data_IF_328142163987
#
_entry.id   IF_328142163987
#
_cell.length_a   1.000
_cell.length_b   1.000
_cell.length_c   1.000
_cell.angle_alpha   90.00
_cell.angle_beta   90.00
_cell.angle_gamma   90.00
#
_symmetry.space_group_name_H-M   'P 1'
#
loop_
_entity.id
_entity.type
_entity.pdbx_description
1 polymer ?
#
# COMPACT_ATOMS: atom_id res chain seq x y z
N UNK A 1 6.44 17.01 -20.48
CA UNK A 1 6.36 15.81 -21.36
C UNK A 1 4.33 16.00 -21.09
N UNK A 2 3.79 16.39 -22.29
CA UNK A 2 2.15 15.84 -22.35
C UNK A 2 1.73 14.60 -22.56
N UNK A 3 0.59 14.07 -22.15
CA UNK A 3 0.09 12.91 -22.00
C UNK A 3 -1.37 12.97 -22.01
N UNK A 4 -2.15 12.01 -22.77
CA UNK A 4 -3.64 11.63 -22.89
C UNK A 4 -3.80 11.04 -21.82
N UNK A 5 -4.91 10.57 -20.84
CA UNK A 5 -5.48 9.53 -20.32
C UNK A 5 -6.40 9.27 -20.53
N UNK A 6 -7.06 8.08 -20.64
CA UNK A 6 -8.57 7.85 -20.77
C UNK A 6 -8.59 6.89 -19.42
N UNK A 7 -9.77 6.60 -18.82
CA UNK A 7 -9.86 6.29 -17.59
C UNK A 7 -11.51 5.79 -17.54
N UNK A 8 -11.73 5.22 -18.17
CA UNK A 8 -13.29 4.17 -18.02
C UNK A 8 -13.58 3.46 -16.98
N UNK A 9 -14.53 3.40 -16.75
CA UNK A 9 -15.61 2.74 -15.28
C UNK A 9 -17.10 2.08 -15.98
N UNK A 10 -16.59 0.71 -15.53
CA UNK A 10 -18.10 0.39 -15.62
C UNK A 10 -18.23 -0.60 -14.61
N UNK A 11 -19.14 -0.35 -13.55
CA UNK A 11 -19.98 -1.01 -12.58
C UNK A 11 -21.19 -1.80 -12.66
N UNK A 12 -21.69 -3.08 -12.40
CA UNK A 12 -22.73 -2.72 -12.21
C UNK A 12 -23.01 -3.70 -10.63
N UNK A 13 -24.29 -3.93 -10.11
CA UNK A 13 -24.57 -3.71 -8.79
C UNK A 13 -25.53 -4.65 -8.59
N UNK A 14 -25.56 -6.08 -7.89
CA UNK A 14 -26.93 -7.13 -8.00
C UNK A 14 -27.10 -6.70 -6.52
N UNK A 15 -28.43 -6.57 -6.05
CA UNK A 15 -29.00 -6.55 -4.43
C UNK A 15 -29.78 -7.01 -3.70
N UNK A 16 -29.00 -8.06 -3.31
CA UNK A 16 -30.49 -9.65 -3.14
C UNK A 16 -31.20 -8.59 -1.68
N UNK A 17 -32.34 -9.66 -1.92
CA UNK A 17 -33.20 -9.14 -0.89
C UNK A 17 -33.31 -9.85 0.38
N UNK A 18 -32.02 -10.82 0.15
CA UNK A 18 -32.10 -11.72 1.64
C UNK A 18 -30.66 -12.09 1.87
N UNK A 19 -30.72 -13.16 2.87
CA UNK A 19 -28.68 -13.53 3.26
C UNK A 19 -28.17 -12.58 3.96
N UNK A 20 -26.69 -12.99 4.25
CA UNK A 20 -25.46 -11.87 4.42
C UNK A 20 -24.94 -10.91 3.41
N UNK A 21 -25.29 -11.19 2.00
CA UNK A 21 -24.98 -9.96 1.03
C UNK A 21 -25.39 -9.09 1.17
N UNK A 22 -24.81 -7.59 1.06
CA UNK A 22 -25.37 -6.60 0.76
C UNK A 22 -25.60 -6.12 -1.01
N UNK A 23 -24.54 -6.40 -1.24
CA UNK A 23 -24.66 -6.11 -2.91
C UNK A 23 -23.53 -7.43 -3.42
N UNK A 24 -23.41 -7.46 -4.80
CA UNK A 24 -22.08 -7.75 -5.43
C UNK A 24 -22.60 -7.48 -6.68
N UNK A 25 -21.57 -7.82 -7.81
CA UNK A 25 -21.45 -7.18 -9.05
C UNK A 25 -20.05 -7.15 -9.58
N UNK A 26 -19.60 -7.00 -11.14
CA UNK A 26 -18.72 -6.95 -12.15
C UNK A 26 -18.63 -5.44 -12.18
N UNK A 27 -17.01 -5.17 -12.00
CA UNK A 27 -16.69 -3.79 -12.95
C UNK A 27 -15.65 -3.98 -13.21
N UNK A 28 -15.38 -3.31 -14.28
CA UNK A 28 -14.46 -2.98 -15.09
C UNK A 28 -13.17 -1.61 -14.83
N UNK A 29 -12.44 -1.30 -14.76
CA UNK A 29 -11.76 -0.50 -14.71
C UNK A 29 -10.73 -0.67 -15.51
N UNK A 30 -10.36 0.79 -15.97
CA UNK A 30 -9.00 0.66 -17.04
C UNK A 30 -8.55 2.33 -17.31
N UNK A 31 -7.28 2.34 -17.37
CA UNK A 31 -6.52 3.19 -17.39
C UNK A 31 -5.33 2.92 -18.47
N UNK A 32 -5.49 4.31 -19.44
CA UNK A 32 -4.61 4.24 -20.80
C UNK A 32 -3.84 5.48 -21.11
N UNK A 33 -3.01 5.21 -21.53
CA UNK A 33 -1.78 6.42 -21.37
C UNK A 33 -0.98 6.33 -22.44
N UNK A 34 -1.43 7.88 -23.60
CA UNK A 34 -0.60 8.06 -24.77
C UNK A 34 0.20 9.34 -24.49
N UNK A 35 0.99 9.18 -25.37
CA UNK A 35 1.90 10.30 -26.01
C UNK A 35 1.15 11.36 -26.74
N UNK A 36 1.97 12.43 -26.89
CA UNK A 36 1.28 13.45 -27.35
C UNK A 36 1.49 13.33 -29.24
N UNK A 37 1.73 12.42 -29.79
CA UNK A 37 1.36 11.11 -30.55
C UNK A 37 0.39 10.43 -31.27
N UNK A 38 -0.84 9.82 -29.73
CA UNK A 38 -1.87 9.50 -29.98
C UNK A 38 -1.21 7.55 -30.13
N UNK A 39 0.60 7.79 -29.74
CA UNK A 39 0.80 6.09 -29.57
C UNK A 39 0.70 5.94 -27.73
N UNK A 40 0.31 4.61 -27.58
CA UNK A 40 0.02 4.24 -26.61
C UNK A 40 1.45 3.83 -25.65
N UNK A 41 1.11 4.50 -24.43
CA UNK A 41 2.36 3.87 -23.26
C UNK A 41 2.56 2.92 -22.50
N UNK A 42 1.02 3.42 -22.02
CA UNK A 42 0.73 2.38 -20.94
C UNK A 42 -0.94 2.12 -20.93
N UNK A 43 -1.00 0.57 -20.38
CA UNK A 43 -2.54 0.38 -20.09
C UNK A 43 -2.36 -0.18 -18.58
N UNK A 44 -3.50 -0.37 -17.82
CA UNK A 44 -3.89 -1.24 -16.76
C UNK A 44 -5.51 -1.25 -17.04
N UNK A 45 -6.03 -2.28 -17.34
CA UNK A 45 -7.63 -2.86 -17.75
C UNK A 45 -7.50 -3.88 -16.13
N UNK A 46 -8.42 -3.19 -15.80
CA UNK A 46 -8.70 -4.35 -14.05
C UNK A 46 -10.22 -4.65 -14.09
N UNK A 47 -10.31 -6.42 -14.70
CA UNK A 47 -11.76 -6.38 -14.10
C UNK A 47 -11.61 -7.63 -13.10
N UNK A 48 -13.08 -6.98 -12.24
CA UNK A 48 -12.90 -7.11 -10.94
C UNK A 48 -14.51 -7.70 -10.58
N UNK A 49 -14.81 -8.54 -9.30
CA UNK A 49 -15.94 -8.73 -8.92
C UNK A 49 -16.18 -8.74 -7.55
N UNK A 50 -16.67 -8.05 -7.58
CA UNK A 50 -16.58 -7.33 -5.65
C UNK A 50 -18.33 -7.58 -5.49
N UNK A 51 -17.85 -8.15 -3.98
CA UNK A 51 -18.65 -8.68 -2.88
C UNK A 51 -18.71 -7.82 -2.00
N UNK A 52 -20.02 -7.25 -1.39
CA UNK A 52 -20.49 -6.60 -0.06
C UNK A 52 -21.26 -6.83 0.86
N UNK A 53 -20.86 -7.25 1.93
CA UNK A 53 -21.43 -8.28 2.72
C UNK A 53 -22.28 -7.39 4.07
N UNK A 54 -23.48 -7.42 4.52
CA UNK A 54 -24.04 -6.51 5.54
C UNK A 54 -23.17 -6.43 6.48
N UNK A 55 -22.36 -6.98 7.28
CA UNK A 55 -21.33 -6.57 8.12
C UNK A 55 -20.13 -5.51 7.75
N UNK A 56 -20.51 -5.15 6.51
CA UNK A 56 -19.75 -4.12 5.83
C UNK A 56 -18.04 -4.44 5.28
N UNK A 57 -17.98 -5.92 5.53
CA UNK A 57 -16.69 -6.57 4.97
C UNK A 57 -16.78 -6.58 3.21
N UNK A 58 -15.85 -6.51 2.91
CA UNK A 58 -16.03 -6.84 1.07
C UNK A 58 -14.79 -7.93 0.96
N UNK A 59 -15.32 -8.37 -0.37
CA UNK A 59 -14.59 -9.65 -1.00
C UNK A 59 -14.45 -8.96 -2.45
N UNK A 60 -12.83 -8.83 -3.06
CA UNK A 60 -13.09 -8.81 -4.58
C UNK A 60 -11.80 -9.81 -5.23
N UNK A 61 -12.37 -10.14 -6.21
CA UNK A 61 -11.45 -11.16 -6.99
C UNK A 61 -11.19 -9.79 -8.66
N UNK A 62 -10.27 -10.27 -8.16
CA UNK A 62 -9.33 -9.14 -9.56
C UNK A 62 -8.70 -9.60 -10.67
N UNK A 63 -8.28 -9.63 -11.59
CA UNK A 63 -7.88 -9.67 -13.02
C UNK A 63 -7.06 -9.05 -13.63
N UNK A 64 -6.28 -8.73 -14.04
CA UNK A 64 -5.59 -7.52 -14.48
C UNK A 64 -4.38 -7.93 -15.80
N UNK A 65 -4.84 -6.82 -16.30
CA UNK A 65 -3.95 -6.97 -17.65
C UNK A 65 -3.12 -5.77 -17.62
N UNK A 66 -1.77 -5.68 -17.82
CA UNK A 66 -0.78 -4.61 -17.67
C UNK A 66 0.10 -4.43 -18.82
N UNK A 67 0.37 -3.10 -19.60
CA UNK A 67 1.14 -3.22 -20.72
C UNK A 67 2.24 -2.02 -20.35
N UNK A 68 3.37 -1.73 -20.70
CA UNK A 68 4.49 -0.74 -20.22
C UNK A 68 5.18 -0.67 -21.31
N UNK A 69 5.25 0.78 -21.89
CA UNK A 69 6.59 1.08 -22.83
C UNK A 69 7.46 1.98 -21.95
N UNK A 70 8.34 1.44 -21.55
CA UNK A 70 9.21 1.76 -20.57
C UNK A 70 10.31 3.61 -21.55
N UNK A 71 9.59 4.27 -20.70
CA UNK A 71 10.39 5.51 -21.38
C UNK A 71 11.75 5.64 -21.36
N UNK A 72 12.65 5.63 -19.92
CA UNK A 72 13.84 5.15 -19.77
C UNK A 72 14.32 4.01 -18.85
N UNK A 73 15.35 3.68 -18.94
CA UNK A 73 15.65 2.46 -18.34
C UNK A 73 15.52 2.50 -17.28
N UNK A 74 15.16 0.72 -16.58
CA UNK A 74 14.29 0.67 -15.49
C UNK A 74 14.70 -0.59 -14.98
N UNK A 75 15.44 -0.65 -13.71
CA UNK A 75 15.34 -1.89 -12.80
C UNK A 75 14.36 -2.74 -12.18
N UNK A 76 14.09 -3.58 -12.59
CA UNK A 76 12.82 -3.94 -12.22
C UNK A 76 12.72 -4.67 -10.62
N UNK A 77 14.10 -4.53 -10.20
CA UNK A 77 14.58 -5.18 -8.94
C UNK A 77 14.53 -3.74 -7.61
N UNK A 78 14.83 -2.66 -8.38
CA UNK A 78 15.15 -1.47 -7.57
C UNK A 78 16.39 -1.35 -6.54
N UNK A 79 17.04 -2.53 -7.19
CA UNK A 79 18.86 -2.87 -6.52
C UNK A 79 19.94 -2.06 -6.96
N UNK A 80 19.58 -1.12 -8.05
CA UNK A 80 20.72 -0.79 -8.85
C UNK A 80 21.30 -2.27 -9.79
N UNK A 81 20.81 -3.40 -10.39
CA UNK A 81 21.50 -3.82 -11.05
C UNK A 81 21.62 -3.55 -12.62
N UNK A 82 21.33 -4.45 -13.35
CA UNK A 82 20.78 -4.28 -14.99
C UNK A 82 19.54 -3.59 -14.96
N UNK A 83 19.66 -2.93 -16.09
CA UNK A 83 17.76 -2.46 -16.54
C UNK A 83 17.71 -2.79 -18.30
N UNK A 84 16.61 -2.84 -17.81
CA UNK A 84 15.93 -2.75 -19.10
C UNK A 84 16.06 -1.64 -19.90
N UNK A 85 15.98 -1.39 -21.41
CA UNK A 85 16.30 -1.05 -21.91
C UNK A 85 14.77 0.15 -22.36
N UNK A 86 15.13 1.70 -22.24
CA UNK A 86 14.42 2.12 -22.99
C UNK A 86 13.55 1.89 -24.14
N UNK A 87 12.42 2.23 -24.19
CA UNK A 87 11.37 1.70 -25.75
C UNK A 87 11.24 0.22 -25.73
N UNK A 88 11.77 -0.18 -24.53
CA UNK A 88 10.88 -1.97 -24.43
C UNK A 88 9.30 -1.64 -24.01
N UNK A 89 8.99 -3.12 -24.47
CA UNK A 89 7.78 -2.94 -24.20
C UNK A 89 7.27 -4.16 -23.43
N UNK A 90 6.33 -4.04 -22.65
CA UNK A 90 6.50 -5.57 -21.71
C UNK A 90 4.85 -5.62 -21.57
N UNK A 91 3.97 -6.89 -21.48
CA UNK A 91 2.87 -6.99 -21.06
C UNK A 91 2.75 -8.06 -20.20
N UNK A 92 1.76 -8.58 -19.40
CA UNK A 92 1.80 -9.67 -18.25
C UNK A 92 0.11 -9.28 -17.67
N UNK A 93 0.05 -10.67 -17.06
CA UNK A 93 -1.79 -10.67 -16.27
C UNK A 93 -1.35 -11.09 -14.95
N UNK A 94 -2.34 -10.93 -14.87
CA UNK A 94 -2.36 -10.66 -12.71
C UNK A 94 -3.65 -11.29 -12.39
N UNK A 95 -3.65 -11.96 -11.62
CA UNK A 95 -4.75 -12.37 -10.60
C UNK A 95 -4.97 -12.16 -9.10
N UNK A 96 -5.54 -12.08 -8.40
CA UNK A 96 -6.03 -11.51 -7.29
C UNK A 96 -7.03 -11.77 -6.55
N UNK A 97 -7.00 -11.56 -5.23
CA UNK A 97 -8.18 -11.10 -4.15
C UNK A 97 -7.88 -9.86 -3.47
N UNK A 98 -8.73 -9.42 -2.63
CA UNK A 98 -8.73 -8.27 -1.82
C UNK A 98 -9.72 -8.80 -0.51
N UNK A 99 -9.64 -9.37 0.93
CA UNK A 99 -10.27 -8.61 1.66
C UNK A 99 -10.35 -7.71 2.71
N UNK A 100 -11.21 -6.80 2.74
CA UNK A 100 -11.54 -6.36 3.70
C UNK A 100 -12.74 -6.54 5.17
N UNK A 101 -12.33 -6.66 6.36
CA UNK A 101 -12.75 -7.03 7.27
C UNK A 101 -13.97 -6.30 8.01
N UNK A 102 -14.98 -6.62 8.74
CA UNK A 102 -15.70 -5.75 8.97
C UNK A 102 -15.29 -4.98 9.93
N UNK A 103 -15.44 -3.46 9.75
CA UNK A 103 -14.67 -2.02 10.15
C UNK A 103 -14.79 -1.60 11.98
N UNK A 104 -16.53 -2.38 12.00
CA UNK A 104 -16.96 -2.22 13.50
C UNK A 104 -16.60 -3.34 14.38
N UNK A 105 -15.65 -3.85 14.27
CA UNK A 105 -15.05 -5.16 15.06
C UNK A 105 -13.67 -4.82 15.66
N UNK A 106 -13.63 -5.73 17.18
CA UNK A 106 -12.29 -4.61 18.12
C UNK A 106 -11.37 -5.34 17.18
N UNK A 107 -11.30 -6.51 17.16
CA UNK A 107 -10.35 -7.16 16.26
C UNK A 107 -10.59 -6.94 14.26
N UNK A 108 -9.41 -6.31 13.90
CA UNK A 108 -10.01 -5.97 12.58
C UNK A 108 -8.79 -6.35 11.72
N UNK A 109 -8.88 -6.78 10.47
CA UNK A 109 -8.18 -7.88 9.81
C UNK A 109 -8.42 -7.45 8.10
N UNK A 110 -7.46 -6.94 7.09
CA UNK A 110 -7.55 -6.85 6.11
C UNK A 110 -6.37 -7.89 5.25
N UNK A 111 -6.38 -8.20 3.87
CA UNK A 111 -5.60 -9.29 3.16
C UNK A 111 -5.72 -8.68 2.01
N UNK A 112 -4.45 -8.63 0.81
CA UNK A 112 -4.35 -8.40 -0.54
C UNK A 112 -3.38 -9.66 -1.21
N UNK A 113 -3.86 -10.13 -2.27
CA UNK A 113 -2.98 -11.33 -2.37
C UNK A 113 -2.60 -11.05 -4.77
N UNK A 114 -2.13 -10.85 -4.82
CA UNK A 114 -1.74 -10.67 -6.18
C UNK A 114 -0.69 -11.81 -7.01
N UNK A 115 -1.13 -12.57 -7.72
CA UNK A 115 0.02 -13.43 -8.25
C UNK A 115 -0.13 -13.10 -10.41
N UNK A 116 1.02 -13.42 -10.71
CA UNK A 116 1.21 -13.12 -12.67
C UNK A 116 2.80 -12.71 -12.75
N UNK A 117 2.02 -12.60 -14.32
CA UNK A 117 3.76 -11.83 -14.76
C UNK A 117 4.09 -10.97 -14.50
N UNK A 118 5.13 -10.09 -14.33
CA UNK A 118 5.99 -9.08 -14.54
C UNK A 118 6.52 -8.89 -15.77
N UNK A 119 7.75 -7.64 -15.64
CA UNK A 119 9.17 -6.89 -16.21
C UNK A 119 9.75 -8.30 -17.06
N UNK A 120 10.08 -8.32 -18.36
CA UNK A 120 10.94 -9.30 -19.34
C UNK A 120 10.86 -10.93 -18.83
N UNK A 121 9.34 -11.10 -18.88
CA UNK A 121 8.40 -12.43 -19.08
C UNK A 121 8.72 -13.06 -17.29
N UNK A 122 8.70 -11.74 -16.49
CA UNK A 122 9.21 -12.86 -14.93
C UNK A 122 7.71 -12.90 -14.35
N UNK A 123 7.95 -12.84 -13.64
CA UNK A 123 6.46 -12.99 -12.59
C UNK A 123 6.58 -12.99 -11.25
N UNK A 124 5.92 -12.16 -10.37
CA UNK A 124 5.42 -10.98 -9.23
C UNK A 124 4.49 -12.17 -8.46
N UNK A 125 4.92 -12.24 -7.14
CA UNK A 125 3.76 -12.76 -6.07
C UNK A 125 3.80 -11.63 -4.95
N UNK A 126 3.01 -11.20 -4.40
CA UNK A 126 2.17 -10.02 -3.59
C UNK A 126 1.72 -10.70 -2.67
N UNK A 127 1.39 -10.37 -1.20
CA UNK A 127 0.68 -11.16 -0.20
C UNK A 127 0.93 -9.81 0.60
N UNK A 128 0.19 -8.73 1.10
CA UNK A 128 -0.24 -7.99 1.85
C UNK A 128 -1.05 -8.12 2.92
N UNK A 129 -1.06 -7.52 3.91
CA UNK A 129 -2.46 -6.89 4.61
C UNK A 129 -2.19 -6.99 6.28
N UNK A 130 -3.23 -6.12 7.06
CA UNK A 130 -3.14 -5.69 8.62
C UNK A 130 -3.85 -6.52 9.43
N UNK A 131 -3.37 -6.73 10.55
CA UNK A 131 -4.08 -7.41 11.44
C UNK A 131 -4.27 -6.04 12.54
N UNK A 132 -5.43 -5.71 13.49
CA UNK A 132 -5.37 -5.08 14.19
C UNK A 132 -6.18 -5.35 15.20
N UNK A 133 -6.19 -4.87 16.75
CA UNK A 133 -6.55 -5.12 18.13
C UNK A 133 -7.06 -3.51 18.21
N UNK A 134 -8.46 -3.22 18.90
CA UNK A 134 -8.72 -2.05 19.69
C UNK A 134 -9.19 -1.89 20.86
N UNK A 135 -8.49 -1.64 22.14
CA UNK A 135 -8.37 -1.58 23.32
C UNK A 135 -8.97 -0.40 24.05
N UNK A 136 -10.52 -0.70 22.94
CA UNK A 136 -11.42 1.09 23.04
C UNK A 136 -11.79 1.60 24.57
N UNK A 137 -11.38 3.11 24.81
CA UNK A 137 -11.12 3.99 24.02
C UNK A 137 -8.81 4.15 23.98
N UNK A 138 -8.44 3.63 24.31
CA UNK A 138 -7.16 4.09 24.98
C UNK A 138 -6.21 3.74 24.06
N UNK A 139 -6.44 2.56 23.17
CA UNK A 139 -5.41 1.83 22.74
C UNK A 139 -5.48 0.98 20.95
N UNK A 140 -5.02 1.47 20.34
CA UNK A 140 -4.98 0.36 18.65
C UNK A 140 -3.56 -0.27 18.80
N UNK A 141 -3.95 -1.21 18.32
CA UNK A 141 -2.49 -2.04 18.11
C UNK A 141 -2.42 -2.56 16.55
N UNK A 142 -1.43 -2.29 15.32
CA UNK A 142 -1.90 -2.94 14.28
C UNK A 142 -0.67 -3.68 13.62
N UNK A 143 -0.45 -4.49 13.38
CA UNK A 143 0.36 -5.06 12.78
C UNK A 143 0.18 -5.19 11.40
N UNK A 144 1.05 -4.46 9.86
CA UNK A 144 1.24 -4.41 8.74
C UNK A 144 2.19 -5.21 8.32
N UNK A 145 2.04 -6.44 7.84
CA UNK A 145 3.02 -6.83 6.77
C UNK A 145 2.71 -6.91 5.05
N UNK A 146 4.19 -7.05 4.30
CA UNK A 146 3.74 -7.14 3.19
C UNK A 146 5.17 -8.02 2.65
N UNK A 147 4.95 -8.66 1.69
CA UNK A 147 5.97 -10.03 0.90
C UNK A 147 5.79 -9.92 -0.48
N UNK A 148 6.85 -9.62 -0.99
CA UNK A 148 6.59 -9.64 -2.63
C UNK A 148 8.20 -10.81 -2.78
N UNK A 149 7.52 -11.53 -3.67
CA UNK A 149 8.76 -12.39 -4.53
C UNK A 149 8.39 -12.19 -5.79
N UNK A 150 9.57 -11.74 -6.09
CA UNK A 150 9.93 -11.57 -7.81
C UNK A 150 10.95 -12.56 -8.01
N UNK A 151 10.55 -13.38 -9.48
CA UNK A 151 11.28 -14.36 -10.42
C UNK A 151 11.50 -13.41 -11.60
N UNK A 152 12.44 -13.16 -11.72
CA UNK A 152 12.62 -12.51 -13.42
C UNK A 152 14.05 -14.11 -13.58
N UNK A 153 13.70 -13.21 -15.54
CA UNK A 153 14.79 -14.05 -16.00
C UNK A 153 16.56 -13.31 -16.18
N UNK A 154 17.34 -13.99 -16.12
CA UNK A 154 18.97 -13.64 -15.74
C UNK A 154 19.12 -12.07 -16.43
N UNK A 155 19.56 -10.86 -16.04
CA UNK A 155 20.69 -11.60 -14.69
C UNK A 155 19.73 -10.90 -13.49
N UNK A 156 18.44 -10.99 -13.35
CA UNK A 156 17.93 -10.30 -11.95
C UNK A 156 18.15 -11.37 -11.36
N UNK A 157 17.28 -12.52 -11.51
CA UNK A 157 16.95 -13.68 -10.86
C UNK A 157 15.94 -13.67 -9.70
N UNK A 158 16.00 -14.43 -8.71
CA UNK A 158 14.98 -14.35 -7.47
C UNK A 158 15.10 -13.17 -6.69
N UNK A 159 14.37 -12.71 -5.96
CA UNK A 159 14.10 -11.64 -5.51
C UNK A 159 13.24 -11.63 -3.99
N UNK A 160 13.59 -11.36 -3.07
CA UNK A 160 12.43 -11.54 -1.91
C UNK A 160 12.68 -10.06 -0.99
N UNK A 161 11.44 -9.65 -0.62
CA UNK A 161 11.35 -8.28 0.04
C UNK A 161 9.92 -8.91 0.68
N UNK A 162 10.86 -8.47 2.43
CA UNK A 162 9.67 -8.30 3.39
C UNK A 162 9.76 -6.62 3.71
N UNK A 163 8.15 -6.42 3.92
CA UNK A 163 8.35 -5.27 4.88
C UNK A 163 6.82 -5.57 6.36
N UNK A 164 7.64 -5.52 7.23
CA UNK A 164 6.65 -5.58 8.66
C UNK A 164 6.62 -4.45 9.59
N UNK A 165 5.64 -3.79 9.71
CA UNK A 165 5.34 -2.74 10.79
C UNK A 165 3.84 -3.14 11.93
N UNK A 166 4.65 -3.28 13.11
CA UNK A 166 3.76 -2.93 13.88
C UNK A 166 3.76 -1.04 14.76
N UNK A 167 2.80 -1.34 14.93
CA UNK A 167 1.85 0.68 15.23
C UNK A 167 1.20 0.35 15.90
N UNK A 168 1.41 1.13 17.23
CA UNK A 168 0.62 1.70 18.25
C UNK A 168 0.20 2.67 18.71
N UNK A 169 -1.10 3.21 18.76
CA UNK A 169 -1.55 4.51 19.14
C UNK A 169 -2.49 4.20 20.26
N UNK A 170 -1.77 5.50 21.64
CA UNK A 170 -2.43 5.30 22.68
C UNK A 170 -3.04 6.72 22.63
N UNK A 171 -4.16 6.93 23.09
CA UNK A 171 -5.01 8.38 23.17
C UNK A 171 -5.47 8.35 25.03
N UNK A 172 -4.29 9.05 25.80
CA UNK A 172 -4.45 9.14 27.06
C UNK A 172 -5.45 9.29 27.83
N UNK A 173 -5.82 11.06 27.15
CA UNK A 173 -6.96 12.06 27.04
C UNK A 173 -7.12 12.26 25.73
N UNK A 174 -8.47 12.99 25.59
CA UNK A 174 -8.75 14.00 24.87
C UNK A 174 -7.99 14.89 23.93
N UNK A 175 -7.22 15.18 25.13
CA UNK A 175 -6.08 16.14 24.41
C UNK A 175 -4.82 15.61 24.08
N UNK A 176 -4.54 14.27 24.85
CA UNK A 176 -2.51 13.68 24.88
C UNK A 176 -2.99 12.63 24.30
N UNK A 177 -1.88 12.87 23.13
CA UNK A 177 -1.94 11.49 22.11
C UNK A 177 -0.52 11.07 22.09
N UNK A 178 -0.34 9.47 21.68
CA UNK A 178 0.98 9.23 21.58
C UNK A 178 0.71 8.21 20.01
N UNK A 179 1.55 8.07 19.39
CA UNK A 179 2.01 7.32 18.13
C UNK A 179 3.21 6.58 18.30
N UNK A 180 3.38 5.16 17.83
CA UNK A 180 4.54 4.56 17.52
C UNK A 180 4.98 3.48 16.52
N UNK A 181 5.32 3.43 16.11
CA UNK A 181 5.62 2.47 14.38
C UNK A 181 6.74 2.20 14.31
N UNK A 182 7.09 1.18 14.00
CA UNK A 182 8.37 0.13 14.20
C UNK A 182 8.55 -0.47 12.24
N UNK A 183 9.41 0.16 11.33
CA UNK A 183 9.23 -0.67 10.14
C UNK A 183 10.48 -1.56 10.28
N UNK A 184 10.32 -2.97 9.79
CA UNK A 184 11.36 -3.32 9.39
C UNK A 184 11.22 -3.47 7.70
N UNK A 185 12.25 -3.05 6.60
CA UNK A 185 12.41 -3.11 5.49
C UNK A 185 13.35 -3.98 4.77
N UNK A 186 13.35 -4.99 4.32
CA UNK A 186 14.13 -6.38 3.93
C UNK A 186 15.40 -5.31 2.35
N UNK A 187 14.33 -5.24 1.73
CA UNK A 187 14.95 -4.13 0.28
C UNK A 187 15.73 -3.13 0.69
N UNK A 188 15.86 -2.62 1.83
CA UNK A 188 16.42 -1.07 2.03
C UNK A 188 17.34 -1.63 3.11
N UNK A 189 17.62 -2.26 3.46
CA UNK A 189 18.13 -3.38 4.71
C UNK A 189 18.07 -1.68 6.00
N UNK A 190 16.67 -1.77 6.26
CA UNK A 190 16.32 -0.50 7.23
C UNK A 190 15.65 -1.12 8.07
N UNK A 191 15.95 -0.82 9.43
CA UNK A 191 14.53 -0.57 10.63
C UNK A 191 14.73 0.70 10.77
N UNK A 192 13.24 1.43 10.58
CA UNK A 192 12.88 2.74 11.49
C UNK A 192 12.20 2.33 12.20
N UNK A 193 12.27 3.39 13.28
CA UNK A 193 11.37 3.56 14.64
C UNK A 193 11.00 5.25 14.04
N UNK A 194 9.56 5.57 15.08
CA UNK A 194 9.37 6.45 14.71
C UNK A 194 7.91 6.56 15.63
N UNK A 195 8.40 7.54 17.12
CA UNK A 195 7.67 8.05 17.52
C UNK A 195 7.46 9.31 18.48
N UNK A 196 5.54 9.59 17.80
CA UNK A 196 5.35 10.94 17.87
C UNK A 196 4.43 11.25 19.20
N UNK A 197 4.60 12.13 20.13
CA UNK A 197 4.14 12.37 20.91
C UNK A 197 3.42 13.81 20.72
N UNK A 198 2.18 13.87 20.89
CA UNK A 198 1.21 15.02 20.63
C UNK A 198 0.28 15.41 21.63
N UNK A 199 0.60 16.89 22.19
CA UNK A 199 -0.39 17.72 23.16
C UNK A 199 -1.31 18.90 22.56
N UNK A 200 -2.69 18.60 22.51
CA UNK A 200 -3.45 19.28 22.00
C UNK A 200 -3.60 20.88 23.73
N UNK A 201 -2.88 21.44 23.28
CA UNK A 201 -3.43 22.40 24.65
C UNK A 201 -3.98 22.93 24.45
N UNK A 202 -4.65 23.88 23.58
CA UNK A 202 -6.17 24.37 22.98
C UNK A 202 -6.96 23.73 21.71
N UNK A 203 -7.74 24.11 22.07
CA UNK A 203 -8.67 23.66 20.27
C UNK A 203 -7.63 24.46 18.97
N UNK A 204 -7.02 23.77 17.87
CA UNK A 204 -6.50 23.47 16.66
C UNK A 204 -5.36 24.10 17.43
N UNK A 205 -4.41 23.97 18.70
CA UNK A 205 -2.98 24.32 18.44
C UNK A 205 -2.56 22.96 19.06
N UNK A 206 -1.13 22.44 19.07
CA UNK A 206 -0.86 21.56 19.21
C UNK A 206 0.11 21.61 19.41
N UNK A 207 1.40 21.24 20.48
CA UNK A 207 2.81 20.97 20.20
C UNK A 207 2.92 19.27 20.09
N UNK A 208 4.41 19.19 19.19
CA UNK A 208 4.37 17.28 18.49
C UNK A 208 5.96 17.38 19.27
N UNK A 209 6.21 16.17 19.98
CA UNK A 209 7.79 16.05 20.00
C UNK A 209 7.66 14.52 18.70
N UNK A 210 8.61 14.75 17.91
CA UNK A 210 8.69 13.20 17.16
C UNK A 210 9.88 13.01 17.22
N UNK A 211 10.51 11.58 17.23
CA UNK A 211 11.41 11.06 17.35
C UNK A 211 11.56 10.20 16.08
N UNK A 212 12.52 10.54 15.16
CA UNK A 212 13.06 9.02 14.64
C UNK A 212 14.34 8.75 14.02
N UNK A 213 14.19 7.29 14.13
CA UNK A 213 15.60 6.73 14.16
C UNK A 213 15.74 5.59 13.15
N UNK A 214 16.59 6.03 12.62
CA UNK A 214 16.54 4.66 11.26
C UNK A 214 18.00 3.86 11.70
N UNK A 215 18.29 2.49 11.46
CA UNK A 215 18.86 1.96 12.24
C UNK A 215 19.13 0.80 10.70
N UNK A 216 20.86 0.33 10.59
CA UNK A 216 20.97 -1.13 9.30
C UNK A 216 20.69 -1.90 10.58
N UNK A 217 20.03 -3.16 9.92
CA UNK A 217 19.26 -4.13 10.87
C UNK A 217 20.51 -5.07 11.32
N UNK A 218 21.54 -5.59 10.44
CA UNK A 218 22.96 -6.24 10.91
C UNK A 218 23.26 -5.98 12.21
N UNK A 219 24.18 -4.56 11.94
CA UNK A 219 25.06 -4.30 12.76
C UNK A 219 24.30 -3.19 13.73
N UNK A 220 22.88 -2.95 13.70
CA UNK A 220 21.85 -2.14 14.55
C UNK A 220 22.91 -0.96 14.78
N UNK A 221 23.88 -0.45 13.52
CA UNK A 221 23.99 0.80 13.33
C UNK A 221 23.10 2.02 13.05
N UNK A 222 23.43 3.02 13.57
CA UNK A 222 22.41 4.53 13.20
C UNK A 222 22.82 5.01 12.06
N UNK A 223 21.65 4.73 10.92
CA UNK A 223 21.90 5.64 9.77
C UNK A 223 21.64 6.75 9.90
N UNK A 224 20.24 7.30 10.29
CA UNK A 224 19.99 8.77 10.95
C UNK A 224 18.93 9.15 11.69
N UNK A 225 18.87 9.51 12.39
CA UNK A 225 18.46 10.43 14.16
C UNK A 225 17.93 11.36 14.13
N UNK A 226 16.97 11.75 14.02
CA UNK A 226 16.72 12.95 14.33
C UNK A 226 15.24 13.32 15.39
N UNK A 227 15.16 14.32 16.37
CA UNK A 227 14.48 14.68 17.09
C UNK A 227 13.77 16.13 16.37
N UNK A 228 12.44 16.26 16.65
CA UNK A 228 11.64 17.13 16.45
C UNK A 228 10.80 17.82 17.48
N UNK A 229 11.03 19.35 17.36
CA UNK A 229 9.71 19.50 17.92
C UNK A 229 8.64 20.69 17.13
N UNK A 230 7.58 20.48 17.31
CA UNK A 230 6.36 21.42 16.30
C UNK A 230 5.90 21.80 17.68
N UNK A 231 5.57 23.21 17.45
CA UNK A 231 4.63 24.20 18.16
C UNK A 231 3.91 25.28 16.89
N UNK A 232 2.76 24.82 16.89
CA UNK A 232 1.45 25.08 16.36
C UNK A 232 0.53 25.92 17.30
N UNK A 233 0.13 27.30 17.20
CA UNK A 233 -0.99 28.15 17.43
C UNK A 233 -1.63 28.56 16.77
N UNK A 234 -3.05 28.08 16.85
CA UNK A 234 -4.13 28.71 15.97
C UNK A 234 -4.65 30.20 17.41
N UNK A 235 -4.12 31.52 16.14
CA UNK A 235 -5.01 32.71 16.57
C UNK A 235 -6.15 32.87 15.87
N UNK A 236 -7.06 32.85 16.77
CA UNK A 236 -8.65 33.78 16.05
C UNK A 236 -8.60 35.09 16.57
N UNK A 237 -8.87 36.21 15.38
CA UNK A 237 -8.99 37.22 15.21
C UNK A 237 -10.24 37.69 15.35
#
# INVERSE_FOLDING_TARGET
RGYFKLNPLVAYNFFPKGGNLLSHGPQWNSNYYFNNAFNKTDHSNIFSYLFTFRSKSTFNFIAQNDYVQLLNPFDPTNLAKDSLAAGSKHNWNTIGFDYVGAPQHLFTYNGSFRYGGYYAGGHLLTAAGDIGYRFQPYVNITLSASYNQLRLPQPWGKQNFLLVGPRIDITFTNTLFFTTYVQYNEQQDNLNINARFQWRYKPASDLFLVYTDNYYPGPFAVKTRAFVLKFNYWWNL
#
